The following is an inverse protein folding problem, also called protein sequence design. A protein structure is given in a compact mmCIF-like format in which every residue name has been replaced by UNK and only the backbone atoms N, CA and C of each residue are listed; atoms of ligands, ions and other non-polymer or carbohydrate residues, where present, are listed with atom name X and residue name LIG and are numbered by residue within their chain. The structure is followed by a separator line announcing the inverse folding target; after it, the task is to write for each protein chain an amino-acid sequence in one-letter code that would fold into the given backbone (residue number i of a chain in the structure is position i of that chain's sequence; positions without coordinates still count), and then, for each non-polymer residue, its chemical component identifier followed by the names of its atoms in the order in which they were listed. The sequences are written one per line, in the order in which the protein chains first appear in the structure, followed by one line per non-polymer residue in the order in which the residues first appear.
data_IF_327092339415
#
_entry.id   IF_327092339415
#
_cell.length_a   1.000
_cell.length_b   1.000
_cell.length_c   1.000
_cell.angle_alpha   90.00
_cell.angle_beta   90.00
_cell.angle_gamma   90.00
#
_symmetry.space_group_name_H-M   'P 1'
#
loop_
_entity.id
_entity.type
_entity.pdbx_description
1 polymer ?
#
# COMPACT_ATOMS: atom_id res chain seq x y z
N UNK A 1 9.03 7.99 -10.06
CA UNK A 1 8.36 9.33 -9.59
C UNK A 1 9.83 9.97 -10.43
N UNK A 2 9.70 10.74 -11.39
CA UNK A 2 11.33 11.01 -11.73
C UNK A 2 11.04 12.17 -10.95
N UNK A 3 12.34 12.56 -10.34
CA UNK A 3 12.66 14.16 -9.52
C UNK A 3 12.48 13.94 -7.89
N UNK A 4 12.51 13.07 -7.42
CA UNK A 4 12.93 12.84 -5.97
C UNK A 4 14.09 12.09 -5.79
N UNK A 5 14.08 10.76 -6.43
CA UNK A 5 15.27 9.86 -6.34
C UNK A 5 15.66 9.71 -8.17
N UNK A 6 17.21 9.26 -7.90
CA UNK A 6 17.36 8.68 -9.34
C UNK A 6 16.87 7.55 -9.95
N UNK A 7 16.20 7.39 -10.60
CA UNK A 7 15.31 5.88 -11.52
C UNK A 7 16.30 4.75 -11.30
N UNK A 8 17.66 4.57 -11.17
CA UNK A 8 18.20 3.58 -10.77
C UNK A 8 18.22 3.55 -9.48
N UNK A 9 17.71 4.21 -8.68
CA UNK A 9 17.96 3.70 -7.15
C UNK A 9 16.03 3.16 -6.80
N UNK A 10 14.85 3.81 -7.51
CA UNK A 10 13.56 3.50 -7.48
C UNK A 10 13.61 1.56 -8.06
N UNK A 11 14.40 1.17 -9.10
CA UNK A 11 14.25 0.05 -9.46
C UNK A 11 15.37 -0.58 -8.83
N UNK A 12 16.13 -0.29 -8.22
CA UNK A 12 16.87 -1.26 -6.78
C UNK A 12 16.09 -1.88 -5.90
N UNK A 13 15.40 -0.57 -5.20
CA UNK A 13 14.48 -1.33 -4.49
C UNK A 13 13.20 -2.16 -4.54
N UNK A 14 12.82 -1.77 -6.11
CA UNK A 14 11.50 -2.19 -6.45
C UNK A 14 11.81 -3.95 -6.75
N UNK A 15 13.24 -4.06 -7.37
CA UNK A 15 13.82 -5.75 -7.63
C UNK A 15 13.90 -6.45 -6.18
N UNK A 16 14.16 -5.61 -5.14
CA UNK A 16 14.19 -5.92 -4.01
C UNK A 16 12.81 -6.58 -3.03
N UNK A 17 11.58 -5.78 -3.61
CA UNK A 17 10.53 -6.51 -3.10
C UNK A 17 9.57 -7.44 -3.63
N UNK A 18 9.31 -8.77 -3.10
CA UNK A 18 8.94 -9.57 -3.18
C UNK A 18 7.73 -9.47 -4.25
N UNK A 19 7.23 -10.51 -5.30
CA UNK A 19 6.19 -10.32 -6.06
C UNK A 19 4.86 -10.67 -4.52
N UNK A 20 3.89 -9.66 -4.53
CA UNK A 20 2.76 -9.76 -4.08
C UNK A 20 2.02 -10.98 -3.68
N UNK A 21 1.91 -11.60 -2.88
CA UNK A 21 0.63 -12.56 -2.98
C UNK A 21 -0.61 -12.64 -3.85
N UNK A 22 -1.08 -13.72 -4.33
CA UNK A 22 -2.21 -13.44 -4.86
C UNK A 22 -3.12 -12.43 -4.66
N UNK A 23 -3.45 -12.21 -3.86
CA UNK A 23 -4.68 -11.30 -2.65
C UNK A 23 -4.90 -9.75 -3.14
N UNK A 24 -3.50 -9.38 -3.85
CA UNK A 24 -3.21 -8.13 -4.05
C UNK A 24 -3.34 -7.52 -5.64
N UNK A 25 -3.32 -8.64 -6.31
CA UNK A 25 -3.10 -8.57 -7.94
C UNK A 25 -4.30 -8.33 -8.74
N UNK A 26 -5.04 -8.55 -8.39
CA UNK A 26 -7.09 -8.30 -8.17
C UNK A 26 -7.11 -6.79 -8.29
N UNK A 27 -6.60 -6.16 -7.18
CA UNK A 27 -6.90 -4.70 -6.97
C UNK A 27 -6.15 -4.12 -7.88
N UNK A 28 -4.52 -4.33 -7.72
CA UNK A 28 -3.79 -3.82 -8.67
C UNK A 28 -4.46 -3.63 -10.28
N UNK A 29 -4.74 -5.26 -10.78
CA UNK A 29 -5.35 -4.70 -11.90
C UNK A 29 -6.74 -3.79 -12.07
N UNK A 30 -7.37 -4.23 -11.29
CA UNK A 30 -8.79 -2.96 -11.46
C UNK A 30 -7.79 -1.63 -11.34
N UNK A 31 -7.22 -0.95 -10.37
CA UNK A 31 -6.88 0.33 -10.18
C UNK A 31 -6.30 0.24 -11.42
N UNK A 32 -5.50 -0.74 -12.10
CA UNK A 32 -5.15 -0.32 -13.56
C UNK A 32 -5.78 0.01 -14.54
N UNK A 33 -6.78 -1.08 -14.57
CA UNK A 33 -7.95 -0.74 -15.66
C UNK A 33 -8.48 0.38 -15.58
N UNK A 34 -9.18 0.94 -14.62
CA UNK A 34 -9.38 2.12 -14.00
C UNK A 34 -8.77 3.45 -13.62
N UNK A 35 -7.74 3.09 -14.11
CA UNK A 35 -6.81 4.17 -14.16
C UNK A 35 -6.92 4.98 -12.24
N UNK A 36 -7.30 4.45 -11.53
CA UNK A 36 -7.25 4.72 -10.36
C UNK A 36 -5.48 5.10 -9.52
N UNK A 37 -5.30 5.81 -9.60
CA UNK A 37 -3.91 6.08 -8.07
C UNK A 37 -3.65 5.37 -7.26
N UNK A 38 -2.44 4.53 -7.29
CA UNK A 38 -2.58 3.31 -6.11
C UNK A 38 -0.99 3.92 -5.67
N UNK A 39 -0.72 3.43 -4.08
CA UNK A 39 0.43 3.68 -3.60
C UNK A 39 1.75 2.50 -4.22
N UNK A 40 2.75 3.32 -4.78
CA UNK A 40 3.62 2.58 -4.90
C UNK A 40 4.57 1.14 -4.35
N UNK A 41 4.73 0.10 -4.91
CA UNK A 41 5.41 -0.90 -4.44
C UNK A 41 5.98 -0.65 -2.89
N UNK A 42 7.11 0.26 -2.82
CA UNK A 42 8.22 0.53 -1.94
C UNK A 42 7.39 1.29 -1.21
N UNK A 43 6.32 2.17 -1.50
CA UNK A 43 5.45 3.43 -0.27
C UNK A 43 4.62 2.10 0.10
N UNK A 44 4.16 1.45 -0.31
CA UNK A 44 2.93 0.29 0.48
C UNK A 44 4.07 -0.81 1.22
N UNK A 45 4.83 -1.10 0.92
CA UNK A 45 5.43 -1.63 1.63
C UNK A 45 5.97 -0.82 2.93
N UNK A 46 6.80 0.22 2.81
CA UNK A 46 6.59 1.12 4.26
C UNK A 46 5.60 1.58 4.93
N UNK A 47 4.51 1.38 4.35
CA UNK A 47 3.26 1.47 5.02
C UNK A 47 3.07 0.11 5.60
N UNK A 48 2.91 -0.79 5.16
CA UNK A 48 3.71 -2.53 6.21
C UNK A 48 4.21 -2.45 6.55
N UNK A 49 5.54 -2.17 6.74
CA UNK A 49 6.58 -2.04 8.29
C UNK A 49 5.85 -1.06 8.94
N UNK A 50 5.31 0.27 9.10
CA UNK A 50 4.96 0.90 10.18
C UNK A 50 4.03 0.86 10.88
N UNK A 51 2.52 -0.26 9.84
CA UNK A 51 1.58 -0.68 10.70
C UNK A 51 2.06 -1.74 11.62
N UNK A 52 2.82 -2.73 10.83
CA UNK A 52 3.14 -4.32 11.61
C UNK A 52 4.16 -3.81 12.78
N UNK A 53 4.80 -2.85 12.75
CA UNK A 53 5.69 -2.24 14.26
C UNK A 53 4.88 -1.54 15.22
N UNK A 54 3.86 -0.58 14.66
CA UNK A 54 3.04 -0.07 15.91
C UNK A 54 1.63 -0.54 16.12
N UNK A 55 1.37 -2.06 15.42
CA UNK A 55 -0.30 -2.18 15.76
C UNK A 55 -1.28 -1.65 16.09
N UNK A 56 -1.43 -0.73 15.38
CA UNK A 56 -2.45 -0.02 15.70
C UNK A 56 -3.67 -0.08 15.63
N UNK A 57 -4.83 -0.42 16.65
CA UNK A 57 -6.27 -0.70 17.10
C UNK A 57 -7.27 0.30 16.22
N UNK A 58 -6.59 1.35 15.74
CA UNK A 58 -7.60 2.20 15.02
C UNK A 58 -7.00 3.54 13.68
N UNK A 59 -7.24 3.17 12.81
CA UNK A 59 -6.54 3.58 11.64
C UNK A 59 -8.04 4.60 10.83
N UNK A 60 -7.28 6.14 10.72
CA UNK A 60 -8.30 7.29 9.90
C UNK A 60 -7.46 7.07 8.58
N UNK A 61 -8.41 6.91 7.09
CA UNK A 61 -7.70 7.01 5.88
C UNK A 61 -8.17 8.43 5.40
N UNK A 62 -7.61 8.64 4.92
CA UNK A 62 -7.98 10.69 4.19
C UNK A 62 -7.78 10.04 2.29
N UNK A 63 -8.68 9.63 1.61
CA UNK A 63 -8.26 9.37 0.10
C UNK A 63 -8.84 7.42 0.19
N UNK A 64 -10.18 6.89 -0.16
CA UNK A 64 -9.93 5.62 -0.15
C UNK A 64 -10.10 5.00 -1.03
N UNK A 65 -10.33 6.13 -2.29
CA UNK A 65 -10.40 5.25 -3.70
C UNK A 65 -10.41 4.02 -3.79
N UNK A 66 -10.33 2.87 -3.95
CA UNK A 66 -10.21 1.21 -4.11
C UNK A 66 -9.97 0.22 -2.68
N UNK A 67 -9.83 1.19 -2.07
CA UNK A 67 -9.26 0.58 -0.70
C UNK A 67 -7.88 0.18 -0.36
N UNK A 68 -7.24 -0.17 -1.56
CA UNK A 68 -5.69 -0.88 -1.83
C UNK A 68 -4.79 -0.60 -0.37
N UNK A 69 -4.70 0.48 0.28
CA UNK A 69 -4.40 1.07 1.42
C UNK A 69 -4.56 0.42 2.59
N UNK A 70 -6.22 0.45 2.72
CA UNK A 70 -7.02 0.37 3.71
C UNK A 70 -6.60 -1.27 4.31
N UNK A 71 -6.93 -1.59 3.21
CA UNK A 71 -7.16 -3.91 2.78
C UNK A 71 -5.50 -4.00 3.43
N UNK A 72 -4.33 -3.16 2.97
CA UNK A 72 -2.83 -3.50 2.91
C UNK A 72 -2.47 -3.18 4.67
N UNK A 73 -3.26 -2.23 5.32
CA UNK A 73 -2.83 -1.63 6.89
C UNK A 73 -3.56 -2.72 7.64
N UNK A 74 -5.11 -2.74 7.33
CA UNK A 74 -5.85 -4.19 7.82
C UNK A 74 -4.83 -4.86 8.10
N UNK A 75 -4.46 -5.75 7.22
CA UNK A 75 -3.59 -7.12 7.12
C UNK A 75 -2.31 -6.66 8.01
N UNK A 76 -1.58 -5.88 8.08
CA UNK A 76 -0.38 -5.65 8.17
C UNK A 76 -0.15 -5.46 9.68
N UNK A 77 -1.59 -5.39 10.38
CA UNK A 77 -1.39 -4.68 11.82
C UNK A 77 -1.26 -5.81 12.40
N UNK A 78 -1.95 -7.13 12.42
CA UNK A 78 -2.18 -8.21 12.83
C UNK A 78 -3.20 -7.87 14.31
N UNK A 79 -3.97 -6.87 14.36
CA UNK A 79 -4.79 -6.24 15.36
C UNK A 79 -6.42 -6.23 15.34
N UNK A 80 -6.71 -6.64 14.15
CA UNK A 80 -7.92 -6.32 13.40
C UNK A 80 -8.15 -4.70 13.82
N UNK A 81 -7.88 -4.07 13.55
CA UNK A 81 -8.08 -2.34 13.79
C UNK A 81 -9.48 -2.00 13.22
N UNK A 82 -10.14 -1.33 13.46
CA UNK A 82 -11.23 -0.10 12.72
C UNK A 82 -10.55 0.56 12.20
N UNK A 83 -11.03 0.51 10.64
CA UNK A 83 -10.32 1.40 9.73
C UNK A 83 -11.48 2.32 9.33
N UNK A 84 -11.74 3.60 9.53
CA UNK A 84 -12.60 4.27 9.10
C UNK A 84 -11.83 5.05 7.98
N UNK A 85 -12.14 5.13 6.52
CA UNK A 85 -11.85 5.89 5.66
C UNK A 85 -12.72 7.01 5.00
N UNK A 86 -11.82 8.08 4.16
CA UNK A 86 -13.01 8.92 4.10
C UNK A 86 -12.77 9.10 2.62
N UNK A 87 -13.92 9.45 1.39
CA UNK A 87 -13.64 10.15 0.01
C UNK A 87 -13.71 11.65 -0.01
#
# INVERSE_FOLDING_TARGET
MSGITHDYMEEYIRNLIPENEDKYKELESIAKENKVPIAQKETAKFLEFMVSMKKPLRILELGTAIGYSAILMYEASGTKPSITTIE
#
